data_IF_350395510713
#
_entry.id   IF_350395510713
#
_cell.length_a   1.000
_cell.length_b   1.000
_cell.length_c   1.000
_cell.angle_alpha   90.00
_cell.angle_beta   90.00
_cell.angle_gamma   90.00
#
_symmetry.space_group_name_H-M   'P 1'
#
loop_
_entity.id
_entity.type
_entity.pdbx_description
1 polymer ?
#
# COMPACT_ATOMS: atom_id res chain seq x y z
N UNK A 1 0.02 -39.09 13.01
CA UNK A 1 -0.56 -38.12 12.81
C UNK A 1 -2.05 -38.23 11.93
N UNK A 2 -3.05 -38.20 12.30
CA UNK A 2 -4.57 -37.87 11.88
C UNK A 2 -4.65 -36.19 11.03
N UNK A 3 -5.52 -36.55 10.02
CA UNK A 3 -6.06 -35.29 9.52
C UNK A 3 -6.50 -34.16 10.62
N UNK A 4 -7.31 -35.27 12.19
CA UNK A 4 -8.11 -34.28 13.02
C UNK A 4 -6.74 -34.08 13.55
N UNK A 5 -5.79 -34.18 14.17
CA UNK A 5 -4.56 -33.85 14.80
C UNK A 5 -4.13 -32.74 14.20
N UNK A 6 -4.04 -32.82 13.07
CA UNK A 6 -3.16 -32.16 12.32
C UNK A 6 -3.70 -30.68 11.88
N UNK A 7 -5.46 -30.64 12.31
CA UNK A 7 -6.08 -29.48 12.16
C UNK A 7 -6.67 -28.77 12.95
N UNK A 8 -6.30 -29.66 14.00
CA UNK A 8 -6.19 -28.78 15.42
C UNK A 8 -4.92 -28.66 15.99
N UNK A 9 -3.99 -29.02 15.59
CA UNK A 9 -2.72 -28.32 16.35
C UNK A 9 -2.23 -27.02 14.61
N UNK A 10 -3.12 -26.98 13.50
CA UNK A 10 -3.20 -25.98 13.11
C UNK A 10 -3.63 -24.75 13.78
N UNK A 11 -4.79 -24.92 14.04
CA UNK A 11 -5.99 -23.63 14.37
C UNK A 11 -5.17 -23.36 15.93
N UNK A 12 -4.72 -24.35 16.50
CA UNK A 12 -4.01 -23.79 17.74
C UNK A 12 -3.28 -22.37 17.74
N UNK A 13 -2.49 -22.07 16.33
CA UNK A 13 -1.51 -20.93 16.18
C UNK A 13 -2.28 -19.89 15.10
N UNK A 14 -3.89 -20.10 14.90
CA UNK A 14 -4.42 -19.48 14.09
C UNK A 14 -4.86 -19.94 12.54
N UNK A 15 -4.08 -20.81 12.00
CA UNK A 15 -4.58 -21.50 10.87
C UNK A 15 -5.30 -22.23 10.54
N UNK A 16 -6.64 -22.43 9.41
CA UNK A 16 -7.42 -22.18 9.14
C UNK A 16 -7.41 -23.33 8.40
N UNK A 17 -6.65 -23.82 7.74
CA UNK A 17 -5.78 -25.00 6.81
C UNK A 17 -4.92 -26.12 7.30
N UNK A 18 -4.80 -26.90 7.17
CA UNK A 18 -3.58 -28.09 7.74
C UNK A 18 -3.52 -28.76 6.29
N UNK A 19 -2.10 -28.63 5.82
CA UNK A 19 -1.67 -29.92 5.03
C UNK A 19 -0.95 -31.07 5.32
N UNK A 20 -1.18 -31.99 4.70
CA UNK A 20 -0.57 -33.40 5.26
C UNK A 20 -0.09 -34.22 4.04
N UNK A 21 1.41 -34.63 4.16
CA UNK A 21 2.21 -35.19 2.86
C UNK A 21 2.73 -36.54 3.52
N UNK A 22 3.04 -37.57 2.75
CA UNK A 22 3.80 -38.57 3.39
C UNK A 22 3.61 -39.80 4.30
N UNK A 23 1.90 -39.54 4.11
CA UNK A 23 1.19 -40.34 5.34
C UNK A 23 1.04 -39.80 7.06
N UNK A 24 1.73 -38.41 6.83
CA UNK A 24 1.17 -37.73 8.39
C UNK A 24 2.81 -38.11 9.02
N UNK A 25 4.00 -38.18 8.86
CA UNK A 25 5.10 -38.65 9.56
C UNK A 25 5.58 -37.38 9.91
N UNK A 26 5.54 -37.01 11.53
CA UNK A 26 6.22 -35.98 12.40
C UNK A 26 7.00 -35.85 12.27
N UNK A 27 7.74 -35.32 10.78
CA UNK A 27 9.24 -34.50 10.57
C UNK A 27 8.38 -33.24 10.08
N UNK A 28 9.28 -31.86 10.79
CA UNK A 28 8.98 -30.94 10.49
C UNK A 28 8.86 -29.89 9.30
N UNK A 29 8.92 -30.76 7.98
CA UNK A 29 8.96 -30.31 6.50
C UNK A 29 7.74 -31.13 6.46
N UNK A 30 6.57 -31.70 6.95
CA UNK A 30 5.44 -32.77 6.42
C UNK A 30 4.13 -32.16 6.88
N UNK A 31 3.81 -31.27 7.79
CA UNK A 31 3.10 -30.68 8.04
C UNK A 31 3.19 -29.20 7.86
N UNK A 32 1.93 -28.74 6.54
CA UNK A 32 2.01 -27.07 6.51
C UNK A 32 0.79 -26.51 7.04
N UNK A 33 0.88 -25.52 8.24
CA UNK A 33 -0.70 -24.73 8.83
C UNK A 33 -0.21 -23.76 7.48
N UNK A 34 -1.57 -22.93 7.30
CA UNK A 34 -1.36 -22.26 6.48
C UNK A 34 -2.95 -21.24 6.92
N UNK A 35 -3.31 -19.91 6.28
CA UNK A 35 -4.46 -19.04 6.51
C UNK A 35 -4.97 -19.35 4.91
N UNK A 36 -4.20 -19.74 4.27
CA UNK A 36 -4.68 -19.39 2.88
C UNK A 36 -4.68 -20.55 2.15
N UNK A 37 -5.17 -21.03 0.66
CA UNK A 37 -4.21 -21.80 -0.07
C UNK A 37 -3.63 -21.25 -1.07
N UNK A 38 -2.97 -20.88 -0.74
CA UNK A 38 -1.75 -20.70 -2.46
C UNK A 38 -2.28 -21.95 -4.28
N UNK A 39 -2.44 -21.02 -5.15
CA UNK A 39 -2.45 -22.21 -6.23
C UNK A 39 -3.95 -23.19 -6.06
N UNK A 40 -4.75 -22.32 -5.66
CA UNK A 40 -6.00 -23.75 -5.46
C UNK A 40 -6.03 -24.11 -6.85
N UNK A 41 -5.81 -23.75 -7.74
CA UNK A 41 -6.16 -24.27 -9.58
C UNK A 41 -5.50 -25.32 -9.20
N UNK A 42 -4.16 -25.91 -9.03
CA UNK A 42 -3.37 -27.08 -8.62
C UNK A 42 -3.86 -28.09 -7.97
N UNK A 43 -5.17 -28.69 -8.39
CA UNK A 43 -5.91 -29.76 -7.80
C UNK A 43 -5.31 -30.95 -8.95
N UNK A 44 -5.29 -32.02 -7.67
CA UNK A 44 -6.10 -33.49 -8.44
C UNK A 44 -6.59 -33.84 -7.97
N UNK A 45 -6.77 -35.19 -8.59
CA UNK A 45 -7.90 -36.69 -8.43
C UNK A 45 -7.54 -36.91 -6.55
N UNK A 46 -8.05 -36.97 -5.81
CA UNK A 46 -8.12 -37.63 -4.60
C UNK A 46 -7.43 -38.94 -4.35
N UNK A 47 -7.49 -39.89 -5.14
CA UNK A 47 -6.89 -41.04 -5.48
C UNK A 47 -5.68 -41.19 -5.66
N UNK A 48 -4.81 -40.12 -6.27
CA UNK A 48 -3.12 -39.53 -5.99
C UNK A 48 -2.71 -39.42 -4.28
N UNK A 49 -3.49 -39.12 -3.43
CA UNK A 49 -3.45 -38.87 -1.86
C UNK A 49 -3.88 -40.06 -1.64
N UNK A 50 -3.18 -41.27 -1.71
CA UNK A 50 -3.28 -42.59 -0.67
C UNK A 50 -2.41 -43.14 -0.27
N UNK A 51 -1.11 -42.33 0.74
CA UNK A 51 -1.04 -42.82 1.42
C UNK A 51 -1.49 -42.64 3.00
N UNK A 52 -1.58 -44.35 3.70
CA UNK A 52 -2.56 -44.35 5.17
C UNK A 52 -1.56 -43.39 5.90
N UNK A 53 -2.92 -42.56 6.72
CA UNK A 53 -2.24 -41.99 7.98
C UNK A 53 -1.35 -42.70 9.02
N UNK A 54 -0.61 -42.25 9.49
CA UNK A 54 0.23 -42.78 10.58
C UNK A 54 -0.60 -43.27 11.93
N UNK A 55 -1.56 -42.13 12.11
CA UNK A 55 -2.34 -42.11 12.99
C UNK A 55 -3.69 -42.80 13.01
N UNK A 56 -4.04 -43.32 11.44
CA UNK A 56 -5.15 -44.06 11.51
C UNK A 56 -5.31 -44.44 9.91
N UNK A 57 -4.81 -45.71 9.79
CA UNK A 57 -5.04 -46.14 8.58
C UNK A 57 -6.00 -46.29 7.47
N UNK A 58 -6.93 -45.30 8.31
CA UNK A 58 -8.48 -45.84 7.19
C UNK A 58 -8.49 -44.09 6.74
N UNK A 59 -7.68 -43.29 7.01
CA UNK A 59 -7.76 -42.16 6.47
C UNK A 59 -6.40 -41.87 5.45
N UNK A 60 -6.78 -40.75 4.95
CA UNK A 60 -5.37 -40.57 4.05
C UNK A 60 -4.85 -39.55 4.38
N UNK A 61 -3.90 -39.30 4.19
CA UNK A 61 -2.53 -38.12 4.28
C UNK A 61 -1.63 -37.68 3.17
N UNK A 62 -1.78 -37.53 2.11
CA UNK A 62 -1.16 -37.03 0.97
C UNK A 62 -0.06 -38.18 0.64
N UNK A 63 0.54 -38.00 -0.42
CA UNK A 63 1.71 -39.32 -1.51
C UNK A 63 2.52 -38.58 -1.92
N UNK A 64 3.29 -38.76 -1.97
CA UNK A 64 4.92 -38.27 -2.32
C UNK A 64 4.31 -36.99 -3.97
N UNK A 65 4.80 -35.65 -3.35
CA UNK A 65 4.48 -34.45 -3.87
C UNK A 65 3.12 -34.18 -4.32
N UNK A 66 2.02 -34.85 -3.32
CA UNK A 66 0.65 -34.46 -2.86
C UNK A 66 0.14 -35.08 -2.09
N UNK A 67 -0.18 -33.39 -1.60
CA UNK A 67 -0.49 -33.02 -0.25
C UNK A 67 -2.17 -32.81 -0.10
N UNK A 68 -2.84 -33.60 1.44
CA UNK A 68 -4.15 -33.34 1.44
C UNK A 68 -4.37 -32.52 2.68
N UNK A 69 -5.00 -31.17 2.15
CA UNK A 69 -5.27 -30.15 2.40
C UNK A 69 -7.00 -30.29 3.04
N UNK A 70 -6.83 -29.94 4.59
CA UNK A 70 -7.81 -30.03 5.26
C UNK A 70 -8.56 -28.31 5.37
N UNK A 71 -9.79 -28.01 6.02
CA UNK A 71 -9.68 -27.11 6.43
C UNK A 71 -11.05 -26.96 7.69
N UNK A 72 -10.89 -26.04 8.69
CA UNK A 72 -11.51 -25.47 9.74
C UNK A 72 -12.20 -24.74 9.45
N UNK A 73 -13.53 -24.81 9.29
CA UNK A 73 -14.44 -23.16 9.29
C UNK A 73 -14.69 -22.42 10.57
N UNK A 74 -14.40 -23.08 11.59
CA UNK A 74 -14.22 -22.80 13.15
C UNK A 74 -13.37 -22.14 13.31
N UNK A 75 -12.13 -21.74 12.42
CA UNK A 75 -11.09 -20.89 12.72
C UNK A 75 -11.33 -19.19 11.48
N UNK A 76 -11.78 -18.23 12.05
CA UNK A 76 -11.74 -17.73 10.51
C UNK A 76 -10.46 -17.17 9.70
N UNK A 77 -10.90 -17.42 8.55
CA UNK A 77 -10.00 -17.05 7.69
C UNK A 77 -9.40 -15.62 7.57
N UNK A 78 -8.32 -15.40 7.79
CA UNK A 78 -8.09 -13.66 7.87
C UNK A 78 -7.98 -13.22 6.46
N UNK A 79 -8.54 -11.58 6.50
CA UNK A 79 -8.90 -10.41 5.60
C UNK A 79 -8.29 -9.47 5.20
N UNK A 80 -8.32 -9.07 4.15
CA UNK A 80 -7.50 -7.47 4.07
C UNK A 80 -8.90 -6.86 4.50
N UNK A 81 -9.09 -6.13 5.55
CA UNK A 81 -10.13 -4.94 5.50
C UNK A 81 -9.85 -3.71 5.39
N UNK A 82 -10.88 -3.54 4.15
CA UNK A 82 -10.70 -2.70 3.61
C UNK A 82 -10.53 -0.97 4.12
N UNK A 83 -11.37 -1.07 5.17
CA UNK A 83 -11.65 -0.06 5.89
C UNK A 83 -11.63 0.03 7.93
N UNK A 84 -10.93 0.72 8.39
CA UNK A 84 -10.83 0.55 9.40
C UNK A 84 -10.83 1.70 10.06
N UNK A 85 -11.82 2.19 10.82
CA UNK A 85 -12.59 3.69 11.21
C UNK A 85 -12.13 4.65 10.01
N UNK A 86 -11.59 5.83 10.39
CA UNK A 86 -11.25 6.60 9.07
C UNK A 86 -9.76 6.06 7.99
N UNK A 87 -9.33 5.03 8.63
CA UNK A 87 -8.26 4.54 7.73
C UNK A 87 -8.75 4.17 6.40
N UNK A 88 -8.46 3.76 5.04
CA UNK A 88 -8.63 3.03 3.73
C UNK A 88 -7.79 2.48 3.34
N UNK A 89 -7.76 1.45 2.90
CA UNK A 89 -6.87 0.55 2.15
C UNK A 89 -6.57 0.92 0.90
N UNK A 90 -5.64 1.45 0.45
CA UNK A 90 -4.93 1.46 -0.83
C UNK A 90 -4.27 0.48 -1.88
N UNK A 91 -4.16 -0.63 -0.89
CA UNK A 91 -3.30 -1.63 -1.61
C UNK A 91 -2.48 -2.36 -1.11
N UNK A 92 -1.57 -3.60 -1.65
CA UNK A 92 -0.61 -4.27 -1.32
C UNK A 92 0.24 -4.03 -2.28
N UNK A 93 1.80 -3.61 -1.71
CA UNK A 93 2.75 -3.09 -2.84
C UNK A 93 4.14 -4.03 -2.37
N UNK A 94 4.72 -3.66 -3.10
CA UNK A 94 6.31 -4.26 -2.96
C UNK A 94 7.20 -3.50 -2.51
N UNK A 95 7.81 -3.53 -0.91
CA UNK A 95 8.77 -2.87 -0.56
C UNK A 95 10.27 -3.36 -0.35
N UNK A 96 10.80 -2.43 -0.35
CA UNK A 96 12.54 -3.02 -0.16
C UNK A 96 13.03 -1.42 0.45
N UNK A 97 14.39 -2.12 1.16
CA UNK A 97 15.41 -0.31 1.41
C UNK A 97 15.99 0.00 0.83
N UNK A 98 15.92 -0.41 -0.85
CA UNK A 98 16.44 0.31 -1.73
C UNK A 98 15.33 0.95 -2.76
N UNK A 99 13.76 0.75 -2.17
CA UNK A 99 12.49 1.47 -2.90
C UNK A 99 11.56 1.54 -2.02
N UNK A 100 12.21 1.94 -0.55
CA UNK A 100 11.23 2.13 0.78
C UNK A 100 9.71 3.17 0.04
N UNK A 101 8.61 2.20 0.29
CA UNK A 101 7.02 2.72 0.49
C UNK A 101 7.33 3.99 1.55
N UNK A 102 7.28 3.97 2.78
CA UNK A 102 6.84 4.82 3.74
C UNK A 102 8.49 4.89 4.33
N UNK A 103 9.08 5.70 4.67
CA UNK A 103 10.02 5.92 5.49
C UNK A 103 10.18 6.40 6.50
N UNK A 104 9.35 6.08 7.77
CA UNK A 104 8.93 6.70 9.21
C UNK A 104 8.75 5.07 10.08
N UNK A 105 9.24 4.38 10.53
CA UNK A 105 8.96 3.46 11.50
C UNK A 105 8.88 3.61 12.60
N UNK A 106 7.66 3.23 12.78
CA UNK A 106 6.65 3.33 14.50
C UNK A 106 6.72 2.49 15.41
N UNK A 107 6.90 2.29 16.88
CA UNK A 107 6.78 1.20 18.04
C UNK A 107 5.61 1.14 18.10
N UNK A 108 5.07 0.28 17.93
CA UNK A 108 3.55 -0.11 18.66
C UNK A 108 4.00 -1.09 20.29
N UNK A 109 4.27 -1.15 20.78
CA UNK A 109 4.80 -1.58 21.95
C UNK A 109 4.60 -2.95 22.28
N UNK A 110 4.76 -3.99 21.24
CA UNK A 110 4.97 -5.38 21.09
C UNK A 110 3.96 -5.61 20.04
N UNK A 111 3.24 -6.47 20.33
CA UNK A 111 1.71 -7.09 19.31
C UNK A 111 0.87 -5.98 18.82
N UNK A 112 1.36 -5.82 17.27
CA UNK A 112 0.80 -5.18 16.65
C UNK A 112 -0.78 -5.35 16.22
N UNK A 113 -1.60 -4.86 16.10
CA UNK A 113 -3.16 -4.38 15.33
C UNK A 113 -3.26 -3.67 14.33
N UNK A 114 -3.99 -3.69 12.85
CA UNK A 114 -3.76 -2.98 12.53
C UNK A 114 -4.05 -1.10 13.33
N UNK A 115 -5.49 -1.09 13.94
CA UNK A 115 -5.60 -0.09 14.67
C UNK A 115 -4.68 0.69 15.50
N UNK A 116 -3.99 -0.44 16.12
CA UNK A 116 -2.30 0.22 16.82
C UNK A 116 -1.67 0.46 16.10
N UNK A 117 -1.02 0.34 14.81
CA UNK A 117 -0.80 1.10 13.93
C UNK A 117 -1.19 2.33 13.92
N UNK A 118 -2.22 2.31 13.33
CA UNK A 118 -2.80 3.32 12.82
C UNK A 118 -3.00 4.37 13.53
N UNK A 119 -3.81 4.55 14.88
CA UNK A 119 -3.56 5.50 16.52
C UNK A 119 -1.90 5.83 16.72
N UNK A 120 -0.87 4.94 16.41
CA UNK A 120 0.72 5.49 16.72
C UNK A 120 1.02 6.39 15.70
N UNK A 121 0.58 6.39 14.14
CA UNK A 121 0.39 6.98 13.10
C UNK A 121 -0.35 8.44 13.04
N UNK A 122 -1.18 8.25 13.79
CA UNK A 122 -2.06 9.52 13.90
C UNK A 122 -1.32 10.08 15.12
N UNK A 123 -1.26 9.64 15.95
CA UNK A 123 -0.84 10.00 17.08
C UNK A 123 0.41 11.28 16.86
N UNK A 124 1.37 10.97 16.07
CA UNK A 124 2.73 11.35 15.56
C UNK A 124 2.23 12.39 14.19
N UNK A 125 1.03 12.53 13.54
CA UNK A 125 0.67 13.74 12.77
C UNK A 125 1.21 13.15 11.31
N UNK A 126 0.94 11.42 11.19
CA UNK A 126 1.10 10.92 9.76
C UNK A 126 -0.41 10.70 9.16
N UNK A 127 -0.66 11.12 8.01
CA UNK A 127 -2.31 10.25 7.78
C UNK A 127 -2.01 9.19 6.63
N UNK A 128 -0.69 8.73 6.54
CA UNK A 128 -0.42 7.59 5.73
C UNK A 128 0.22 6.49 6.46
N UNK A 129 -0.03 5.07 6.83
CA UNK A 129 -0.25 3.95 7.51
C UNK A 129 0.58 3.02 7.09
N UNK A 130 1.22 1.92 7.28
CA UNK A 130 1.56 0.69 6.49
C UNK A 130 1.74 -0.39 7.13
N UNK A 131 1.99 -1.16 7.13
CA UNK A 131 1.66 -2.90 7.74
C UNK A 131 2.62 -3.85 7.03
N UNK A 132 3.62 -4.43 7.69
CA UNK A 132 4.76 -4.76 7.14
C UNK A 132 5.28 -6.23 8.01
N UNK A 133 5.55 -7.21 7.31
CA UNK A 133 6.13 -8.27 7.94
C UNK A 133 5.40 -8.73 9.47
N UNK A 134 4.07 -9.05 9.85
CA UNK A 134 3.41 -9.17 10.49
C UNK A 134 3.16 -8.26 11.72
N UNK A 135 4.58 -7.21 12.09
CA UNK A 135 4.64 -6.72 13.27
C UNK A 135 5.03 -5.75 13.27
N UNK A 136 5.29 -5.25 11.48
CA UNK A 136 6.13 -3.78 12.06
C UNK A 136 4.97 -2.69 11.33
N UNK A 137 5.14 -1.44 11.86
CA UNK A 137 4.11 -0.62 11.56
C UNK A 137 4.72 0.76 10.99
N UNK A 138 4.47 0.90 9.36
CA UNK A 138 5.17 2.53 8.81
C UNK A 138 4.26 3.22 9.22
N UNK A 139 4.45 4.44 9.09
CA UNK A 139 4.32 5.73 8.89
C UNK A 139 4.81 6.65 7.99
N UNK A 140 3.66 7.42 7.12
CA UNK A 140 4.12 9.16 6.48
C UNK A 140 3.20 9.99 6.34
N UNK A 141 3.41 10.77 6.06
CA UNK A 141 2.48 12.17 5.76
C UNK A 141 1.98 12.02 4.35
N UNK A 142 3.18 11.68 3.45
CA UNK A 142 3.10 11.48 2.02
C UNK A 142 2.73 10.13 1.38
N UNK A 143 2.23 9.47 0.70
CA UNK A 143 2.56 7.90 -0.12
C UNK A 143 3.43 8.63 -1.23
N UNK A 144 4.50 7.99 -1.23
CA UNK A 144 5.37 8.37 -2.33
C UNK A 144 5.59 6.70 -2.68
N UNK A 145 4.85 6.03 -3.99
CA UNK A 145 4.89 4.96 -4.59
C UNK A 145 6.21 4.74 -5.65
N UNK A 146 7.66 4.68 -5.00
CA UNK A 146 8.35 3.71 -5.80
C UNK A 146 7.83 2.45 -6.21
N UNK A 147 7.25 1.55 -5.71
CA UNK A 147 7.08 0.42 -5.49
C UNK A 147 5.98 0.10 -6.30
N UNK A 148 6.18 -1.86 -7.30
CA UNK A 148 5.04 -1.48 -7.50
C UNK A 148 3.85 -2.37 -7.19
N UNK A 149 2.31 -1.87 -7.41
CA UNK A 149 1.47 -2.61 -6.96
C UNK A 149 1.56 -3.84 -7.23
N UNK A 150 0.76 -4.55 -5.98
CA UNK A 150 0.54 -6.09 -6.72
C UNK A 150 -1.26 -6.34 -6.98
N UNK A 151 -1.51 -6.69 -8.06
CA UNK A 151 -2.67 -6.70 -8.57
C UNK A 151 -3.59 -7.25 -7.53
N UNK A 152 -5.20 -6.72 -7.69
CA UNK A 152 -6.05 -6.98 -6.57
C UNK A 152 -6.30 -8.36 -6.61
N UNK A 153 -6.31 -9.01 -7.32
CA UNK A 153 -6.59 -10.88 -7.68
C UNK A 153 -5.48 -11.86 -6.73
N UNK A 154 -4.24 -10.85 -6.50
CA UNK A 154 -2.83 -11.72 -5.78
C UNK A 154 -2.37 -11.15 -4.48
N UNK A 155 -3.24 -10.02 -4.03
CA UNK A 155 -3.05 -8.96 -2.70
C UNK A 155 -2.52 -10.31 -2.00
N UNK A 156 -3.66 -11.07 -1.59
CA UNK A 156 -3.86 -11.96 -0.69
C UNK A 156 -2.72 -13.39 -0.25
N UNK A 157 -1.72 -12.77 -1.81
CA UNK A 157 -0.52 -13.96 -1.94
C UNK A 157 0.86 -13.46 -1.23
N UNK A 158 0.37 -12.29 -1.79
CA UNK A 158 1.96 -11.33 -1.11
C UNK A 158 1.77 -10.76 -0.12
N UNK A 159 0.67 -10.14 0.78
CA UNK A 159 0.38 -9.34 1.62
C UNK A 159 -0.52 -10.47 2.88
N UNK A 160 -0.06 -11.48 3.20
CA UNK A 160 -0.69 -12.72 3.65
C UNK A 160 0.13 -13.09 4.71
N UNK A 161 0.61 -11.87 5.74
CA UNK A 161 1.33 -12.41 7.16
C UNK A 161 0.12 -11.58 8.12
N UNK A 162 -0.49 -12.53 8.41
CA UNK A 162 -1.24 -12.04 9.70
C UNK A 162 -0.51 -11.52 10.93
N UNK A 163 -0.94 -10.40 11.16
CA UNK A 163 -0.90 -9.49 12.30
C UNK A 163 -0.15 -10.30 14.00
N UNK A 164 0.84 -10.53 14.09
CA UNK A 164 0.72 -10.81 15.40
C UNK A 164 0.08 -10.71 16.87
N UNK A 165 -1.03 -9.73 16.34
CA UNK A 165 -1.66 -9.18 17.70
C UNK A 165 -3.01 -9.64 17.14
N UNK A 166 -3.43 -9.60 15.92
CA UNK A 166 -4.86 -10.08 15.38
C UNK A 166 -4.78 -10.84 14.31
N UNK A 167 -4.99 -12.02 14.15
CA UNK A 167 -4.79 -13.24 13.25
C UNK A 167 -6.08 -13.34 12.09
N UNK A 168 -7.05 -12.59 12.80
CA UNK A 168 -8.32 -12.00 11.64
C UNK A 168 -7.88 -10.83 10.75
N UNK A 169 -6.50 -10.73 10.75
CA UNK A 169 -6.36 -9.92 9.74
C UNK A 169 -4.89 -9.91 9.13
N UNK A 170 -4.91 -9.27 7.96
CA UNK A 170 -3.18 -9.57 7.60
C UNK A 170 -2.09 -7.73 7.76
N UNK A 171 -1.10 -8.27 7.87
CA UNK A 171 -0.85 -6.56 8.28
C UNK A 171 0.84 -7.19 7.41
N UNK A 172 0.45 -7.13 5.99
CA UNK A 172 1.44 -6.93 4.77
C UNK A 172 2.62 -8.65 4.89
N UNK A 173 3.36 -8.59 4.10
CA UNK A 173 4.68 -9.69 3.10
C UNK A 173 6.11 -9.03 3.67
N UNK A 174 6.94 -10.59 3.47
CA UNK A 174 8.12 -10.40 3.50
C UNK A 174 9.22 -9.57 2.73
N UNK A 175 8.62 -8.86 1.87
CA UNK A 175 8.76 -7.70 1.12
C UNK A 175 7.80 -6.77 0.40
N UNK A 176 6.35 -7.07 1.59
CA UNK A 176 5.53 -6.45 0.87
C UNK A 176 4.33 -5.70 1.78
N UNK A 177 3.77 -4.44 1.74
CA UNK A 177 3.19 -3.80 2.58
C UNK A 177 1.86 -3.30 2.09
N UNK A 178 0.94 -3.24 3.01
CA UNK A 178 0.16 -2.92 3.28
C UNK A 178 -0.62 -1.63 3.05
N UNK A 179 -0.89 -0.91 2.42
CA UNK A 179 -1.14 0.84 2.71
C UNK A 179 -2.48 1.12 3.25
N UNK A 180 -2.15 1.94 3.85
CA UNK A 180 -3.50 2.66 4.42
C UNK A 180 -3.52 4.23 4.32
N UNK A 181 -4.80 4.84 4.22
CA UNK A 181 -5.08 6.58 4.37
C UNK A 181 -6.08 7.19 5.34
N UNK A 182 -5.26 8.02 6.13
CA UNK A 182 -6.51 8.22 7.11
C UNK A 182 -7.16 9.52 6.20
N UNK A 183 -8.50 9.22 5.71
CA UNK A 183 -9.41 10.09 4.88
C UNK A 183 -9.81 11.15 5.89
N UNK A 184 -10.10 11.07 7.07
CA UNK A 184 -10.42 11.91 8.03
C UNK A 184 -9.24 13.44 7.92
N UNK A 185 -7.91 13.16 7.52
CA UNK A 185 -7.49 14.00 7.24
C UNK A 185 -7.86 14.95 5.69
N UNK A 186 -8.26 16.04 5.98
CA UNK A 186 -8.63 16.91 4.81
C UNK A 186 -7.32 17.66 4.42
N UNK A 187 -7.16 17.81 3.02
CA UNK A 187 -6.19 19.57 2.88
C UNK A 187 -6.36 20.34 3.61
N UNK A 188 -5.30 21.09 4.43
CA UNK A 188 -6.14 22.28 5.23
C UNK A 188 -5.56 23.17 4.77
N UNK A 189 -4.75 22.97 3.46
CA UNK A 189 -4.77 24.24 2.29
C UNK A 189 -5.17 23.19 1.15
N UNK A 190 -6.35 24.22 0.39
CA UNK A 190 -6.68 23.63 -0.78
C UNK A 190 -5.30 23.78 -1.86
N UNK A 191 -5.17 23.09 -3.16
CA UNK A 191 -4.18 22.60 -3.50
C UNK A 191 -3.18 24.20 -3.77
N UNK A 192 -2.03 24.02 -2.79
CA UNK A 192 -1.33 24.70 -2.80
C UNK A 192 -0.20 25.19 -4.23
N UNK A 193 -0.72 26.42 -4.94
CA UNK A 193 -0.67 26.61 -6.16
C UNK A 193 1.79 26.92 -5.48
N UNK A 194 2.26 26.15 -6.49
CA UNK A 194 3.69 26.05 -5.83
C UNK A 194 4.11 27.07 -6.70
N UNK A 195 3.16 27.47 -8.13
CA UNK A 195 3.76 28.27 -8.96
C UNK A 195 4.93 29.44 -8.79
N UNK A 196 5.73 29.35 -8.83
CA UNK A 196 7.02 30.85 -8.45
C UNK A 196 6.34 32.08 -9.23
N UNK A 197 5.82 32.50 -7.65
CA UNK A 197 5.25 34.31 -8.83
C UNK A 197 6.57 35.40 -8.51
N UNK A 198 7.20 35.56 -9.37
CA UNK A 198 8.26 36.16 -10.07
C UNK A 198 7.28 38.06 -10.14
N UNK A 199 7.63 38.45 -8.91
CA UNK A 199 6.94 40.05 -9.25
C UNK A 199 8.11 41.02 -9.81
N UNK A 200 8.02 41.00 -10.89
CA UNK A 200 9.02 41.81 -11.28
C UNK A 200 8.65 43.28 -12.00
N UNK A 201 8.96 44.51 -11.21
CA UNK A 201 8.85 46.23 -11.16
C UNK A 201 9.73 46.35 -12.75
N UNK A 202 8.89 46.57 -13.80
CA UNK A 202 9.48 47.14 -15.54
C UNK A 202 9.82 49.26 -14.88
N UNK A 203 10.97 49.34 -14.88
CA UNK A 203 10.88 50.93 -14.93
C UNK A 203 11.20 51.39 -16.33
N UNK A 204 10.09 51.70 -16.72
CA UNK A 204 10.33 52.70 -18.03
C UNK A 204 11.00 54.20 -17.79
N UNK A 205 11.55 54.16 -18.85
CA UNK A 205 12.57 55.46 -18.42
C UNK A 205 12.09 56.48 -19.82
N UNK A 206 11.53 57.41 -19.79
CA UNK A 206 11.48 58.09 -21.35
C UNK A 206 12.63 59.48 -21.36
N UNK A 207 13.35 59.23 -22.52
CA UNK A 207 14.46 60.41 -22.70
C UNK A 207 13.54 61.31 -23.93
N UNK A 208 13.16 62.45 -23.34
CA UNK A 208 12.70 63.36 -24.43
C UNK A 208 11.72 64.38 -24.19
N UNK A 209 11.39 65.47 -24.41
CA UNK A 209 10.37 66.30 -23.84
C UNK A 209 9.79 66.42 -25.22
N UNK A 210 8.59 65.37 -24.84
CA UNK A 210 7.27 65.21 -25.08
C UNK A 210 5.88 65.40 -24.23
N UNK A 211 5.15 66.39 -23.97
CA UNK A 211 3.99 66.45 -23.23
C UNK A 211 3.08 65.87 -23.07
N UNK A 212 2.93 64.89 -24.65
CA UNK A 212 1.48 64.10 -25.01
C UNK A 212 2.18 62.35 -25.72
N UNK A 213 3.25 61.99 -25.29
CA UNK A 213 3.46 60.41 -25.33
C UNK A 213 2.66 59.64 -24.10
N UNK A 214 1.71 58.86 -25.07
CA UNK A 214 1.56 57.74 -24.50
C UNK A 214 2.09 56.42 -24.45
N UNK A 215 1.91 56.00 -23.65
CA UNK A 215 2.70 54.74 -23.79
C UNK A 215 1.87 53.27 -23.30
N UNK A 216 2.13 52.37 -23.85
CA UNK A 216 0.73 51.09 -23.30
C UNK A 216 2.14 49.73 -23.32
N UNK A 217 1.42 49.21 -22.26
CA UNK A 217 2.69 47.93 -22.26
C UNK A 217 1.98 46.81 -22.17
N UNK A 218 1.81 46.00 -22.67
CA UNK A 218 1.30 44.75 -22.70
C UNK A 218 1.96 43.65 -22.45
N UNK A 219 1.57 43.20 -21.54
CA UNK A 219 2.21 41.55 -20.73
C UNK A 219 1.55 40.68 -21.47
N UNK A 220 2.54 40.01 -21.90
CA UNK A 220 2.53 38.35 -23.12
C UNK A 220 2.80 37.26 -21.93
N UNK A 221 2.14 36.90 -21.79
CA UNK A 221 2.07 35.27 -20.84
C UNK A 221 1.96 34.17 -22.11
N UNK A 222 2.90 33.04 -21.38
CA UNK A 222 2.94 31.82 -21.78
C UNK A 222 2.51 30.89 -20.69
N UNK A 223 1.44 30.03 -21.05
CA UNK A 223 1.04 28.75 -20.30
C UNK A 223 1.41 27.43 -21.25
N UNK A 224 2.17 26.76 -20.14
CA UNK A 224 2.18 25.14 -21.04
C UNK A 224 1.79 24.59 -19.40
N UNK A 225 2.43 22.80 -19.58
CA UNK A 225 2.07 22.11 -18.39
C UNK A 225 2.31 22.11 -17.16
N UNK A 226 3.12 23.45 -17.25
CA UNK A 226 3.62 23.59 -15.74
C UNK A 226 3.47 24.95 -14.97
N UNK A 227 2.76 25.97 -15.84
CA UNK A 227 2.34 27.05 -15.79
C UNK A 227 1.99 28.32 -16.44
N UNK A 228 1.77 29.50 -15.86
CA UNK A 228 1.87 30.63 -16.45
C UNK A 228 3.74 31.17 -16.15
N UNK A 229 4.01 32.14 -17.53
CA UNK A 229 5.23 32.38 -17.27
C UNK A 229 4.99 33.94 -18.09
N UNK A 230 6.26 34.60 -18.02
CA UNK A 230 6.00 35.98 -18.58
C UNK A 230 7.04 35.78 -19.87
N UNK A 231 6.34 35.79 -20.60
CA UNK A 231 6.99 35.55 -22.40
C UNK A 231 7.91 36.78 -22.58
N UNK A 232 7.29 38.22 -22.86
CA UNK A 232 7.69 39.09 -22.96
C UNK A 232 6.97 40.66 -22.43
N UNK A 233 7.69 41.63 -22.42
CA UNK A 233 6.29 42.86 -22.62
C UNK A 233 6.71 43.83 -23.36
N UNK A 234 5.59 43.99 -24.18
CA UNK A 234 5.61 44.86 -25.59
C UNK A 234 5.32 46.40 -25.36
N UNK A 235 6.16 46.97 -25.78
CA UNK A 235 5.76 48.68 -25.36
C UNK A 235 5.11 49.15 -26.94
N UNK A 236 4.55 50.28 -26.75
CA UNK A 236 3.79 50.65 -27.64
C UNK A 236 4.07 52.06 -27.54
N UNK A 237 4.34 53.06 -28.57
CA UNK A 237 4.30 54.60 -28.52
C UNK A 237 3.48 54.67 -29.44
N UNK A 238 2.21 55.60 -29.38
CA UNK A 238 1.42 56.18 -30.20
C UNK A 238 1.56 57.94 -30.02
N UNK A 239 1.98 58.46 -31.10
CA UNK A 239 2.57 60.02 -31.34
C UNK A 239 0.87 59.99 -31.74
N UNK A 240 0.21 61.13 -30.92
CA UNK A 240 -0.61 61.81 -32.39
C UNK A 240 -0.34 62.72 -33.09
N UNK A 241 -0.36 62.69 -34.46
CA UNK A 241 0.13 63.60 -35.15
C UNK A 241 -0.79 64.97 -34.75
N UNK A 242 0.01 66.38 -34.45
CA UNK A 242 -0.64 67.44 -35.12
C UNK A 242 -1.04 67.83 -35.91
N UNK A 243 -2.11 67.75 -37.08
CA UNK A 243 -2.40 68.45 -38.23
C UNK A 243 -2.56 69.80 -37.68
N UNK A 244 -1.39 70.26 -38.65
CA UNK A 244 -1.23 72.33 -38.72
C UNK A 244 -2.62 72.09 -39.78
#
# INVERSE_FOLDING_TARGET
MTPEVCIVDCGGDGFSYAGVEFGGVRFPFLVRCDHLIANKNLTTDQSQCNMACVGNASETCGAGNRIDIWHDPTVPDPTITTQIGPWKYLGCFADSTSKRILDNPVSVGGILTPQKCFDACKAQGYGVAGLEFASECWCDKFLYLPGDPVPTEEETQFCSMTCNGDSTQFCGGSAYVEIYLDTSVTSVDGCLDLTPRWDFTVKVGLRGSASDANMSATVIRQTDGFGEYLLAVRFRSESRTMSC
#
